data_IF_047163209913
#
_entry.id   IF_047163209913
#
_cell.length_a   1.000
_cell.length_b   1.000
_cell.length_c   1.000
_cell.angle_alpha   90.00
_cell.angle_beta   90.00
_cell.angle_gamma   90.00
#
_symmetry.space_group_name_H-M   'P 1'
#
loop_
_entity.id
_entity.type
_entity.pdbx_description
1 polymer ?
#
# COMPACT_ATOMS: atom_id res chain seq x y z
N UNK A 1 -19.51 -22.86 -2.54
CA UNK A 1 -18.26 -22.40 -2.57
C UNK A 1 -17.82 -21.44 -2.00
N UNK A 2 -16.32 -21.27 -1.33
CA UNK A 2 -15.90 -20.19 -0.77
C UNK A 2 -16.31 -18.95 -1.16
N UNK A 3 -16.56 -17.68 -0.88
CA UNK A 3 -16.93 -16.50 -1.31
C UNK A 3 -15.95 -15.72 -1.38
N UNK A 4 -15.07 -15.20 -2.90
CA UNK A 4 -14.56 -14.32 -3.51
C UNK A 4 -14.79 -13.23 -3.08
N UNK A 5 -13.57 -12.57 -3.01
CA UNK A 5 -13.55 -11.43 -2.06
C UNK A 5 -12.76 -10.68 -3.00
N UNK A 6 -12.58 -9.50 -3.62
CA UNK A 6 -11.99 -9.05 -4.11
C UNK A 6 -11.67 -7.47 -3.27
N UNK A 7 -10.38 -7.27 -3.44
CA UNK A 7 -9.61 -6.04 -2.56
C UNK A 7 -9.11 -5.82 -3.94
N UNK A 8 -9.87 -3.99 -3.82
CA UNK A 8 -9.04 -2.66 -4.42
C UNK A 8 -8.86 -1.68 -4.02
N UNK A 9 -7.27 -1.65 -4.26
CA UNK A 9 -6.96 -0.18 -3.66
C UNK A 9 -6.23 0.48 -4.16
N UNK A 10 -5.63 1.48 -3.90
CA UNK A 10 -5.48 2.66 -4.85
C UNK A 10 -3.71 2.97 -4.13
N UNK A 11 -2.92 3.70 -4.50
CA UNK A 11 -1.72 4.83 -3.97
C UNK A 11 -2.40 5.61 -4.08
N UNK A 12 -2.44 6.21 -3.19
CA UNK A 12 -2.40 7.68 -3.74
C UNK A 12 -1.11 8.80 -3.63
N UNK A 13 -1.13 8.53 -4.55
CA UNK A 13 0.75 9.38 -4.82
C UNK A 13 0.54 9.90 -6.33
N UNK A 14 1.70 11.01 -6.25
CA UNK A 14 1.36 11.67 -7.74
C UNK A 14 2.69 11.14 -8.36
N UNK A 15 3.12 11.35 -9.52
CA UNK A 15 3.62 11.02 -10.64
C UNK A 15 5.48 11.50 -10.41
N UNK A 16 5.60 12.60 -9.23
CA UNK A 16 6.77 12.82 -8.95
C UNK A 16 7.49 12.14 -7.53
N UNK A 17 6.54 11.81 -6.83
CA UNK A 17 6.59 10.99 -5.24
C UNK A 17 8.07 10.01 -5.19
N UNK A 18 8.57 9.58 -6.96
CA UNK A 18 9.74 8.81 -6.53
C UNK A 18 11.24 10.01 -6.75
N UNK A 19 11.05 11.65 -6.75
CA UNK A 19 12.15 12.35 -6.86
C UNK A 19 11.89 12.64 -5.28
N UNK A 20 13.00 13.52 -5.26
CA UNK A 20 13.97 13.35 -3.88
C UNK A 20 12.80 14.53 -3.51
N UNK A 21 11.57 14.21 -2.14
CA UNK A 21 10.87 15.32 -1.28
C UNK A 21 11.02 16.50 -0.97
N UNK A 22 12.42 17.29 -1.32
CA UNK A 22 12.13 18.04 -1.32
C UNK A 22 12.13 18.94 -2.60
N UNK A 23 12.52 18.68 -3.77
CA UNK A 23 11.49 19.02 -4.55
C UNK A 23 10.28 18.87 -5.61
N UNK A 24 9.60 17.95 -4.15
CA UNK A 24 7.96 18.05 -5.18
C UNK A 24 7.31 19.29 -5.14
N UNK A 25 7.73 20.21 -4.15
CA UNK A 25 6.81 21.89 -4.63
C UNK A 25 7.15 22.38 -5.68
N UNK A 26 8.12 21.53 -6.74
CA UNK A 26 8.04 21.91 -8.35
C UNK A 26 7.29 21.54 -9.22
N UNK A 27 6.96 20.71 -8.76
CA UNK A 27 5.54 19.74 -9.72
C UNK A 27 4.10 20.19 -9.18
N UNK A 28 3.46 20.19 -10.08
CA UNK A 28 1.78 20.43 -10.02
C UNK A 28 1.42 18.92 -9.77
N UNK A 29 0.32 19.42 -8.84
CA UNK A 29 -0.40 17.90 -8.31
C UNK A 29 -1.30 17.55 -9.01
N UNK A 30 -1.45 16.53 -9.82
CA UNK A 30 -2.11 15.75 -10.74
C UNK A 30 -3.41 14.91 -9.48
N UNK A 31 -3.02 14.50 -8.80
CA UNK A 31 -4.28 13.97 -7.82
C UNK A 31 -5.26 14.88 -7.43
N UNK A 32 -5.54 16.29 -7.65
CA UNK A 32 -6.82 17.41 -7.56
C UNK A 32 -7.41 16.92 -8.14
N UNK A 33 -6.62 16.77 -9.77
CA UNK A 33 -8.00 16.49 -11.14
C UNK A 33 -8.33 14.90 -11.12
N UNK A 34 -7.24 14.00 -10.63
CA UNK A 34 -7.44 12.52 -10.93
C UNK A 34 -8.40 12.06 -10.04
N UNK A 35 -8.40 12.70 -8.75
CA UNK A 35 -9.20 11.68 -7.68
C UNK A 35 -10.50 11.92 -7.80
N UNK A 36 -11.46 13.13 -8.19
CA UNK A 36 -13.02 13.17 -8.50
C UNK A 36 -13.26 12.63 -9.67
N UNK A 37 -12.50 11.90 -10.55
CA UNK A 37 -12.82 10.83 -11.60
C UNK A 37 -12.98 9.44 -11.31
N UNK A 38 -11.88 9.48 -10.27
CA UNK A 38 -11.85 8.24 -9.91
C UNK A 38 -12.68 7.50 -8.96
N UNK A 39 -13.43 8.88 -8.04
CA UNK A 39 -14.69 8.41 -7.16
C UNK A 39 -15.74 8.63 -8.23
N UNK A 40 -15.79 9.43 -8.93
CA UNK A 40 -17.43 9.03 -9.96
C UNK A 40 -17.15 7.46 -10.23
N UNK A 41 -15.60 7.07 -11.07
CA UNK A 41 -16.16 5.33 -11.46
C UNK A 41 -16.34 4.51 -10.04
N UNK A 42 -16.03 4.98 -9.68
CA UNK A 42 -16.31 3.62 -8.11
C UNK A 42 -17.41 4.00 -7.52
N UNK A 43 -18.01 5.34 -7.73
CA UNK A 43 -19.30 5.47 -7.12
C UNK A 43 -20.23 4.72 -8.04
N UNK A 44 -20.45 5.28 -9.32
CA UNK A 44 -21.01 4.49 -10.65
C UNK A 44 -21.10 2.76 -10.58
N UNK A 45 -20.00 2.02 -10.10
CA UNK A 45 -19.85 0.36 -9.97
C UNK A 45 -20.08 0.69 -8.76
N UNK A 46 -20.25 0.93 -7.78
CA UNK A 46 -20.79 0.67 -6.51
C UNK A 46 -19.63 0.02 -5.87
N UNK A 47 -18.61 0.39 -5.92
CA UNK A 47 -17.03 -0.54 -5.57
C UNK A 47 -16.37 0.84 -4.49
N UNK A 48 -15.69 -0.14 -3.35
CA UNK A 48 -15.15 0.70 -1.99
C UNK A 48 -13.80 0.18 -2.58
N UNK A 49 -12.95 0.93 -1.82
CA UNK A 49 -11.34 0.64 -2.03
C UNK A 49 -10.68 1.48 -0.89
N UNK A 50 -9.33 0.83 -0.58
CA UNK A 50 -8.87 1.63 0.60
C UNK A 50 -7.83 1.68 -0.14
N UNK A 51 -7.07 3.59 0.06
CA UNK A 51 -6.57 4.34 -0.43
C UNK A 51 -5.47 4.06 0.29
N UNK A 52 -4.20 3.85 -0.11
CA UNK A 52 -2.80 4.73 0.76
C UNK A 52 -2.44 5.43 0.05
N UNK A 53 -2.43 6.56 1.39
CA UNK A 53 -2.17 7.86 0.82
C UNK A 53 -0.79 8.62 1.77
N UNK A 54 0.03 9.01 0.70
CA UNK A 54 1.24 9.85 0.94
C UNK A 54 0.84 10.95 2.25
N UNK A 55 1.26 10.98 3.00
CA UNK A 55 0.93 11.65 4.41
C UNK A 55 0.97 13.03 3.66
N UNK A 56 1.86 13.55 2.84
CA UNK A 56 2.18 15.11 2.33
C UNK A 56 1.11 15.53 1.54
N UNK A 57 0.32 14.67 0.92
CA UNK A 57 -0.48 14.86 0.21
C UNK A 57 -2.23 15.42 1.04
N UNK A 58 -1.81 14.28 2.62
CA UNK A 58 -3.20 14.60 3.44
C UNK A 58 -2.76 15.97 3.85
N UNK A 59 -2.03 16.57 4.26
CA UNK A 59 -1.17 17.38 5.39
C UNK A 59 -1.83 18.70 3.96
N UNK A 60 -1.41 18.59 2.70
CA UNK A 60 -2.06 19.54 1.60
C UNK A 60 -3.19 20.22 1.03
N UNK A 61 -3.86 18.88 1.15
CA UNK A 61 -4.41 18.77 0.64
C UNK A 61 -6.39 17.88 1.33
N UNK A 62 -6.16 18.07 2.57
CA UNK A 62 -7.23 17.41 3.58
C UNK A 62 -8.24 17.43 3.08
N UNK A 63 -9.23 18.48 2.58
CA UNK A 63 -10.55 18.03 1.83
C UNK A 63 -10.74 17.18 1.18
N UNK A 64 -9.71 16.95 0.15
CA UNK A 64 -9.73 15.97 -0.74
C UNK A 64 -10.01 14.18 -0.31
N UNK A 65 -8.88 14.55 1.01
CA UNK A 65 -8.69 13.04 1.79
C UNK A 65 -10.27 12.67 2.80
N UNK A 66 -11.01 13.68 3.04
CA UNK A 66 -11.81 13.84 3.46
C UNK A 66 -13.38 13.36 2.83
N UNK A 67 -13.21 13.99 1.16
CA UNK A 67 -14.25 13.62 0.26
C UNK A 67 -13.87 11.66 0.11
N UNK A 68 -12.59 11.40 -0.13
CA UNK A 68 -12.27 10.34 -0.42
C UNK A 68 -13.66 9.05 1.28
N UNK A 69 -13.20 9.66 2.24
CA UNK A 69 -13.54 8.67 3.36
C UNK A 69 -15.00 8.83 3.19
N UNK A 70 -15.58 10.44 2.67
CA UNK A 70 -17.07 10.67 3.22
C UNK A 70 -17.65 9.51 1.72
N UNK A 71 -16.75 9.44 1.02
CA UNK A 71 -17.68 8.36 -0.08
C UNK A 71 -17.77 7.24 0.04
N UNK A 72 -17.01 7.06 1.66
CA UNK A 72 -17.21 5.60 2.19
C UNK A 72 -15.73 4.65 1.98
N UNK A 73 -14.81 5.10 0.96
CA UNK A 73 -13.54 4.59 0.89
C UNK A 73 -12.34 4.57 2.62
N UNK A 74 -11.44 3.17 2.28
CA UNK A 74 -10.91 3.20 3.59
C UNK A 74 -9.19 4.51 3.12
N UNK A 75 -9.26 4.83 4.68
CA UNK A 75 -7.80 6.03 4.39
C UNK A 75 -6.90 5.14 5.24
N UNK A 76 -5.69 4.33 4.36
CA UNK A 76 -4.45 3.80 5.22
C UNK A 76 -3.14 4.71 4.63
N UNK A 77 -2.14 4.37 5.41
CA UNK A 77 -1.00 5.08 5.57
C UNK A 77 0.00 4.74 3.86
N UNK A 78 0.54 5.62 3.12
CA UNK A 78 1.60 5.36 2.35
C UNK A 78 2.92 5.94 2.49
N UNK A 79 3.34 5.71 3.87
CA UNK A 79 4.63 6.36 4.58
C UNK A 79 4.01 8.07 4.43
N UNK A 80 5.02 8.91 5.45
CA UNK A 80 4.76 10.33 4.74
C UNK A 80 5.23 11.14 3.25
N UNK A 81 6.50 10.99 3.08
CA UNK A 81 7.46 11.09 2.20
C UNK A 81 7.89 10.71 0.89
N UNK A 82 6.82 9.10 0.88
CA UNK A 82 7.40 8.13 -0.31
C UNK A 82 8.66 7.43 0.11
N UNK A 83 8.73 7.06 1.04
CA UNK A 83 10.67 6.69 1.48
C UNK A 83 10.60 5.47 1.17
N UNK A 84 11.96 5.19 0.14
CA UNK A 84 11.81 3.61 -0.01
C UNK A 84 12.74 3.32 1.40
N UNK A 85 12.11 2.16 2.11
CA UNK A 85 12.28 1.83 3.46
C UNK A 85 13.63 0.93 3.54
N UNK A 86 14.07 0.26 2.34
CA UNK A 86 15.31 -0.66 2.40
C UNK A 86 16.54 0.60 2.19
N UNK A 87 16.21 1.72 2.32
CA UNK A 87 17.03 3.15 1.82
C UNK A 87 17.48 3.91 3.11
N UNK A 88 16.45 3.93 3.77
CA UNK A 88 16.35 4.99 4.79
C UNK A 88 16.93 4.86 5.82
N UNK A 89 17.41 4.89 6.70
CA UNK A 89 17.71 4.80 8.11
C UNK A 89 16.61 4.28 9.46
N UNK A 90 16.73 3.75 10.41
CA UNK A 90 15.41 3.43 10.75
C UNK A 90 14.76 4.83 11.83
N UNK A 91 15.91 5.43 12.02
CA UNK A 91 15.16 6.70 12.98
C UNK A 91 14.42 7.42 12.02
N UNK A 92 14.83 7.57 10.81
CA UNK A 92 14.27 8.56 9.81
C UNK A 92 12.93 7.38 9.52
N UNK A 93 12.65 6.25 9.15
CA UNK A 93 11.23 5.56 8.93
C UNK A 93 10.63 5.49 9.71
N UNK A 94 10.74 5.38 11.36
CA UNK A 94 10.50 5.37 12.67
C UNK A 94 9.43 7.24 12.39
N UNK A 95 10.04 7.86 12.28
CA UNK A 95 9.91 9.42 12.38
C UNK A 95 8.97 9.83 11.48
N UNK A 96 9.15 9.14 9.66
CA UNK A 96 8.08 9.64 8.61
C UNK A 96 7.29 8.88 8.54
N UNK A 97 7.06 7.49 8.99
CA UNK A 97 5.66 6.80 9.26
C UNK A 97 5.07 7.18 10.77
N UNK A 98 5.28 7.44 11.56
CA UNK A 98 4.57 8.12 13.10
C UNK A 98 4.01 9.54 12.27
N UNK A 99 4.91 10.03 11.75
CA UNK A 99 4.16 11.50 10.99
C UNK A 99 2.71 11.41 10.16
N UNK A 100 3.58 10.11 9.41
CA UNK A 100 1.91 9.81 8.45
C UNK A 100 0.76 9.48 9.10
N UNK A 101 1.08 8.40 10.21
CA UNK A 101 -0.11 8.57 10.50
C UNK A 101 -0.81 9.45 11.68
N UNK A 102 0.08 10.27 12.22
CA UNK A 102 -1.08 11.51 13.05
C UNK A 102 -1.59 12.16 11.97
N UNK A 103 -0.61 12.74 10.34
CA UNK A 103 -1.71 13.53 9.50
C UNK A 103 -2.65 12.87 9.43
N UNK A 104 -2.60 11.78 9.15
CA UNK A 104 -3.88 10.76 8.92
C UNK A 104 -5.08 11.19 9.20
N UNK A 105 -4.64 10.59 10.80
CA UNK A 105 -5.52 10.31 11.81
C UNK A 105 -6.12 12.08 12.31
N UNK A 106 -5.57 12.67 12.10
CA UNK A 106 -5.56 14.47 11.70
C UNK A 106 -7.08 14.62 11.39
N UNK A 107 -6.43 14.49 10.39
CA UNK A 107 -7.41 14.91 8.73
C UNK A 107 -8.89 13.98 8.71
N UNK A 108 -8.78 13.14 8.79
CA UNK A 108 -9.61 11.56 8.84
C UNK A 108 -10.43 11.70 10.21
N UNK A 109 -10.09 12.27 11.29
CA UNK A 109 -10.58 11.96 13.01
C UNK A 109 -10.71 10.45 13.23
N UNK A 110 -10.02 9.44 12.21
CA UNK A 110 -10.39 7.86 12.31
C UNK A 110 -9.02 7.53 12.61
N UNK A 111 -8.75 6.08 13.37
CA UNK A 111 -7.30 5.28 13.39
C UNK A 111 -6.93 4.45 11.57
N UNK A 112 -5.92 5.21 11.44
CA UNK A 112 -5.45 4.66 10.55
C UNK A 112 -4.92 3.08 10.77
N UNK A 113 -5.85 2.21 10.47
CA UNK A 113 -5.32 0.44 10.59
C UNK A 113 -4.86 -0.25 9.69
N UNK A 114 -4.55 0.06 7.92
CA UNK A 114 -4.20 -0.19 7.03
C UNK A 114 -2.44 1.11 6.62
N UNK A 115 -1.42 -0.07 6.11
CA UNK A 115 -0.41 0.19 5.75
C UNK A 115 0.16 -0.36 4.56
N UNK A 116 0.94 0.21 3.65
CA UNK A 116 1.57 -0.23 1.97
C UNK A 116 2.78 0.45 2.28
N UNK A 117 4.16 -0.01 2.26
CA UNK A 117 5.50 0.78 1.81
C UNK A 117 5.55 1.16 0.58
N UNK A 118 5.82 2.47 0.11
CA UNK A 118 6.32 2.72 -1.05
C UNK A 118 7.34 2.30 -1.41
N UNK A 119 7.37 1.57 -2.84
CA UNK A 119 8.63 0.64 -3.58
C UNK A 119 8.17 -0.63 -3.32
N UNK A 120 6.86 -1.25 -2.51
CA UNK A 120 6.94 -2.68 -1.56
C UNK A 120 8.27 -2.84 -1.04
N UNK A 121 8.37 -2.05 -0.30
CA UNK A 121 9.97 -1.61 0.17
C UNK A 121 10.54 -2.26 1.74
N UNK A 122 9.25 -3.33 2.07
CA UNK A 122 9.81 -4.38 3.23
C UNK A 122 10.04 -5.86 2.64
N UNK A 123 11.71 -6.20 3.49
CA UNK A 123 11.73 -7.59 2.67
C UNK A 123 12.67 -7.91 3.90
N UNK A 124 13.73 -9.15 3.84
CA UNK A 124 14.62 -9.50 4.68
C UNK A 124 15.11 -8.69 5.56
N UNK A 125 15.96 -7.48 4.86
CA UNK A 125 16.89 -6.19 5.65
C UNK A 125 16.38 -5.74 6.56
N UNK A 126 15.10 -5.73 6.21
CA UNK A 126 14.46 -4.24 7.27
C UNK A 126 12.97 -4.93 7.82
N UNK A 127 13.07 -6.30 8.10
CA UNK A 127 11.53 -6.92 8.16
C UNK A 127 11.23 -6.86 9.74
N UNK A 128 12.15 -6.08 11.09
CA UNK A 128 12.00 -4.91 11.83
C UNK A 128 10.56 -4.12 12.03
N UNK A 129 10.35 -3.51 10.64
CA UNK A 129 9.54 -2.57 10.55
C UNK A 129 7.99 -3.19 10.73
N UNK A 130 8.08 -4.44 10.48
CA UNK A 130 6.49 -5.25 11.11
C UNK A 130 6.36 -5.60 12.03
N UNK A 131 7.48 -5.14 13.21
CA UNK A 131 7.12 -5.15 14.56
C UNK A 131 7.03 -3.55 15.01
N UNK A 132 7.50 -2.69 14.38
CA UNK A 132 7.12 -1.69 14.30
C UNK A 132 5.61 -0.91 14.20
N UNK A 133 4.96 -1.27 13.09
CA UNK A 133 3.84 -1.33 12.47
C UNK A 133 2.76 -2.32 13.12
N UNK A 134 3.02 -3.37 14.40
CA UNK A 134 2.15 -3.62 14.89
C UNK A 134 1.61 -3.06 15.97
N UNK A 135 2.26 -1.98 16.70
CA UNK A 135 1.52 -0.69 17.69
C UNK A 135 0.91 0.10 16.86
N UNK A 136 0.67 0.38 15.73
CA UNK A 136 -0.04 1.57 14.90
C UNK A 136 -1.29 0.81 14.06
N UNK A 137 -0.94 -0.08 13.48
CA UNK A 137 -2.27 -1.13 12.31
C UNK A 137 -2.18 -2.20 12.50
N UNK A 138 -3.21 -2.56 11.77
CA UNK A 138 -3.71 -3.61 11.77
C UNK A 138 -3.82 -4.92 10.83
N UNK A 139 -2.98 -4.32 9.83
CA UNK A 139 -2.61 -4.91 8.41
C UNK A 139 -1.49 -4.18 7.34
N UNK A 140 -1.16 -4.43 6.90
CA UNK A 140 -0.04 -4.40 5.86
C UNK A 140 -0.09 -5.06 4.80
N UNK A 141 0.04 -4.38 3.55
CA UNK A 141 0.22 -4.78 2.09
C UNK A 141 1.54 -4.64 1.21
N UNK A 142 2.54 -4.31 1.83
CA UNK A 142 3.97 -4.18 1.57
C UNK A 142 4.74 -5.54 0.79
N UNK A 143 4.14 -6.91 1.48
CA UNK A 143 5.21 -8.40 0.78
C UNK A 143 4.54 -8.73 -0.16
N UNK A 144 5.38 -8.36 -1.53
CA UNK A 144 4.69 -8.77 -2.61
C UNK A 144 5.47 -9.91 -2.91
N UNK A 145 4.78 -11.52 -3.26
CA UNK A 145 5.43 -12.58 -3.37
C UNK A 145 5.98 -12.49 -5.06
N UNK A 146 6.91 -12.11 -5.67
CA UNK A 146 7.24 -11.68 -7.02
C UNK A 146 8.86 -11.87 -6.67
N UNK A 147 9.46 -11.85 -7.80
CA UNK A 147 10.97 -12.30 -8.04
C UNK A 147 11.23 -10.79 -9.47
N UNK A 148 11.72 -9.69 -8.55
CA UNK A 148 11.71 -8.68 -9.63
C UNK A 148 13.24 -7.98 -8.80
N UNK A 149 13.92 -7.30 -10.01
CA UNK A 149 14.64 -6.52 -9.57
C UNK A 149 15.00 -5.44 -8.72
N UNK A 150 13.75 -4.76 -8.77
CA UNK A 150 13.71 -3.85 -7.97
C UNK A 150 12.71 -3.74 -6.84
N UNK A 151 11.83 -5.05 -6.40
CA UNK A 151 11.09 -5.57 -5.37
C UNK A 151 10.95 -7.30 -5.01
N UNK A 152 10.16 -7.19 -4.15
CA UNK A 152 9.69 -8.51 -3.99
C UNK A 152 10.34 -9.60 -3.01
N UNK A 153 9.44 -10.16 -2.52
CA UNK A 153 10.15 -11.77 -1.77
C UNK A 153 9.17 -12.96 -2.09
N UNK A 154 10.22 -13.39 -3.03
CA UNK A 154 9.56 -14.62 -4.15
C UNK A 154 8.74 -15.77 -2.93
N UNK A 155 9.44 -15.83 -2.04
CA UNK A 155 9.32 -17.04 -1.31
C UNK A 155 7.75 -16.51 0.21
N UNK A 156 7.46 -15.60 -0.13
CA UNK A 156 6.31 -15.12 0.69
C UNK A 156 4.63 -15.56 0.52
N UNK A 157 4.19 -16.00 1.26
CA UNK A 157 2.71 -16.47 1.62
C UNK A 157 1.74 -15.39 0.42
N UNK A 158 1.29 -15.99 -0.95
CA UNK A 158 0.38 -15.18 -1.71
C UNK A 158 -0.83 -15.13 -1.35
N UNK A 159 -1.06 -15.66 -0.16
CA UNK A 159 -2.60 -15.63 0.41
C UNK A 159 -2.34 -14.98 1.70
N UNK A 160 -3.68 -14.13 2.45
CA UNK A 160 -3.63 -13.27 3.32
C UNK A 160 -3.12 -14.19 4.58
N UNK A 161 -1.83 -13.59 5.66
CA UNK A 161 -1.15 -14.18 6.39
C UNK A 161 -0.73 -13.35 7.48
N UNK A 162 -0.65 -13.86 9.03
CA UNK A 162 -0.04 -13.10 9.71
C UNK A 162 1.59 -13.38 9.85
N UNK A 163 2.53 -12.19 9.66
CA UNK A 163 3.64 -12.72 9.41
C UNK A 163 4.33 -12.75 10.72
N UNK A 164 5.02 -13.75 11.09
CA UNK A 164 5.93 -14.20 12.38
C UNK A 164 6.62 -13.69 12.65
N UNK A 165 7.00 -12.91 13.80
CA UNK A 165 8.17 -12.45 14.39
C UNK A 165 9.34 -12.97 14.35
N UNK A 166 8.91 -14.15 14.18
CA UNK A 166 11.21 -15.08 13.85
C UNK A 166 11.26 -15.09 12.63
N UNK A 167 10.16 -14.98 10.98
CA UNK A 167 10.65 -15.53 9.97
C UNK A 167 9.07 -14.76 9.71
N UNK A 168 9.24 -13.78 8.97
CA UNK A 168 7.82 -12.64 8.51
C UNK A 168 6.94 -13.33 6.92
N UNK A 169 7.71 -14.42 6.37
CA UNK A 169 7.41 -15.12 5.59
C UNK A 169 6.91 -16.10 6.06
N UNK A 170 6.51 -16.35 6.70
CA UNK A 170 6.12 -17.70 7.69
C UNK A 170 4.78 -17.12 8.21
N UNK A 171 3.68 -18.14 8.44
CA UNK A 171 2.15 -17.50 9.22
C UNK A 171 2.31 -18.07 10.25
N UNK A 172 1.88 -17.60 11.21
CA UNK A 172 1.79 -17.29 13.07
C UNK A 172 0.43 -16.97 13.03
N UNK A 173 -0.98 -17.29 13.28
CA UNK A 173 -2.23 -17.08 13.54
C UNK A 173 -2.00 -16.75 15.25
N UNK A 174 -0.87 -16.57 15.76
CA UNK A 174 -0.78 -16.08 17.04
C UNK A 174 -0.39 -14.11 17.26
N UNK A 175 -0.02 -13.82 15.83
CA UNK A 175 0.37 -12.73 15.28
C UNK A 175 -1.01 -11.82 15.19
N UNK A 176 -1.36 -10.66 15.93
CA UNK A 176 -2.26 -9.52 15.55
C UNK A 176 -2.12 -8.99 13.79
N UNK A 177 -0.91 -9.02 13.38
CA UNK A 177 -0.55 -8.04 12.27
C UNK A 177 -0.78 -8.71 11.32
N UNK A 178 -1.85 -8.65 10.33
CA UNK A 178 -2.37 -9.12 9.10
C UNK A 178 -1.17 -8.60 7.47
N UNK A 179 -1.08 -9.86 6.87
CA UNK A 179 -0.36 -9.13 5.94
C UNK A 179 -1.42 -9.67 4.77
N UNK A 180 -1.50 -8.49 3.75
CA UNK A 180 -2.67 -8.71 2.83
C UNK A 180 -1.98 -8.83 1.51
N UNK A 181 -0.98 -9.70 0.79
CA UNK A 181 -0.22 -9.44 -0.48
C UNK A 181 -0.62 -8.78 -1.25
N UNK A 182 -0.37 -8.10 -2.55
CA UNK A 182 -0.63 -8.03 -3.64
C UNK A 182 -1.05 -9.13 -4.14
N UNK A 183 -1.91 -9.01 -5.26
CA UNK A 183 -2.52 -10.36 -6.22
C UNK A 183 -1.07 -10.45 -7.13
N UNK A 184 -0.98 -12.10 -7.05
CA UNK A 184 -0.45 -12.35 -8.34
C UNK A 184 -0.69 -13.72 -8.77
N UNK A 185 -0.32 -14.26 -10.06
CA UNK A 185 -1.04 -15.01 -10.70
C UNK A 185 0.24 -16.10 -10.97
N UNK A 186 0.00 -17.37 -10.71
CA UNK A 186 1.14 -18.34 -10.61
C UNK A 186 0.93 -19.30 -12.32
N UNK A 187 1.92 -19.00 -12.87
CA UNK A 187 2.75 -19.61 -14.25
C UNK A 187 3.41 -20.52 -13.62
N UNK A 188 3.29 -21.58 -14.78
CA UNK A 188 3.96 -23.05 -14.27
C UNK A 188 4.15 -23.47 -13.34
N UNK A 189 3.46 -23.36 -12.26
CA UNK A 189 3.48 -23.75 -10.95
C UNK A 189 4.83 -23.13 -10.02
N UNK A 190 5.95 -22.20 -10.79
CA UNK A 190 6.73 -22.16 -10.23
C UNK A 190 7.30 -20.32 -10.29
N UNK A 191 6.50 -19.57 -10.80
CA UNK A 191 6.92 -18.46 -11.00
C UNK A 191 5.72 -17.82 -10.64
N UNK A 192 5.35 -16.75 -9.57
CA UNK A 192 4.16 -15.58 -9.53
C UNK A 192 4.60 -14.79 -10.40
N UNK A 193 3.50 -14.17 -11.20
CA UNK A 193 3.61 -12.94 -12.09
C UNK A 193 2.79 -11.87 -11.50
N UNK A 194 3.01 -10.65 -11.13
CA UNK A 194 2.67 -9.62 -10.59
C UNK A 194 1.30 -9.52 -11.76
N UNK A 195 0.22 -9.45 -11.11
CA UNK A 195 -0.97 -8.69 -11.95
C UNK A 195 -1.73 -7.72 -10.94
N UNK A 196 -1.17 -7.26 -10.07
CA UNK A 196 -1.51 -5.96 -9.14
C UNK A 196 -0.23 -5.34 -9.69
N UNK A 197 -0.83 -3.84 -9.70
CA UNK A 197 -0.40 -2.64 -10.31
C UNK A 197 -0.43 -2.05 -11.28
N UNK A 198 -0.65 -1.05 -11.57
CA UNK A 198 -0.75 0.06 -13.04
C UNK A 198 0.02 -0.53 -14.35
N UNK A 199 1.03 -0.71 -14.19
CA UNK A 199 1.62 -0.87 -15.34
C UNK A 199 1.28 -2.39 -15.67
N UNK A 200 1.26 -3.59 -15.07
CA UNK A 200 1.34 -5.17 -15.41
C UNK A 200 -0.35 -5.12 -15.72
N UNK A 201 -1.07 -4.65 -14.87
CA UNK A 201 -2.54 -4.49 -15.32
C UNK A 201 -3.07 -4.20 -16.75
N UNK A 202 -2.28 -2.86 -17.02
CA UNK A 202 -2.59 -2.45 -18.58
C UNK A 202 -1.74 -3.36 -19.21
N UNK A 203 -0.42 -3.81 -19.35
CA UNK A 203 0.02 -4.40 -20.25
C UNK A 203 -0.25 -5.95 -20.45
N UNK A 204 -0.54 -6.42 -19.61
CA UNK A 204 -0.82 -8.28 -19.70
C UNK A 204 -2.09 -8.40 -20.16
N UNK A 205 -2.15 -9.66 -20.90
CA UNK A 205 -4.17 -9.91 -21.65
C UNK A 205 -4.61 -10.37 -20.64
N UNK A 206 -5.83 -9.80 -20.82
CA UNK A 206 -6.90 -10.34 -19.91
C UNK A 206 -7.42 -12.02 -19.24
N UNK A 207 -6.95 -12.97 -20.22
CA UNK A 207 -7.06 -14.13 -19.49
C UNK A 207 -5.80 -14.12 -18.70
N UNK A 208 -4.54 -13.85 -18.60
CA UNK A 208 -3.63 -13.69 -17.36
C UNK A 208 -3.71 -13.07 -16.13
N UNK A 209 -5.15 -12.08 -15.59
CA UNK A 209 -5.52 -11.42 -15.28
C UNK A 209 -6.90 -12.00 -14.68
N UNK A 210 -7.37 -12.39 -15.46
CA UNK A 210 -8.67 -12.76 -14.97
C UNK A 210 -8.96 -14.71 -13.98
N UNK A 211 -7.68 -14.93 -13.78
CA UNK A 211 -7.76 -15.99 -12.93
C UNK A 211 -7.28 -16.55 -11.51
#
# INVERSE_FOLDING_TARGET
MPKIINILSVDFEDYFCDLPFAKWNEYENRVVETTPVLLELFSKYNVKSTFFVVGYFAEKFPKLINEIQEEGHEIASHSFSHIDLRKTSKTEIEKDLTKSFDVLENVTGEKVIGFRAPFFSIDASNSWILSFLRKYVKYDSSIFPVKSPLYGVPNAPRQIYHPSQKNFIENDESEELVEIPPLTNRIFSCYNLPVAGGFYFRALPYFLIAN
#
